data_IF_511135866356
#
_entry.id   IF_511135866356
#
_cell.length_a   1.000
_cell.length_b   1.000
_cell.length_c   1.000
_cell.angle_alpha   90.00
_cell.angle_beta   90.00
_cell.angle_gamma   90.00
#
_symmetry.space_group_name_H-M   'P 1'
#
loop_
_entity.id
_entity.type
_entity.pdbx_description
1 polymer ?
#
# COMPACT_ATOMS: atom_id res chain seq x y z
N UNK A 1 12.70 27.51 -21.96
CA UNK A 1 12.40 27.07 -20.32
C UNK A 1 10.71 27.19 -20.51
N UNK A 2 9.95 26.28 -20.27
CA UNK A 2 8.85 25.98 -19.84
C UNK A 2 8.38 25.05 -18.57
N UNK A 3 8.29 26.00 -17.75
CA UNK A 3 8.13 25.94 -16.67
C UNK A 3 6.97 24.72 -16.15
N UNK A 4 7.60 23.87 -15.11
CA UNK A 4 6.49 22.36 -14.73
C UNK A 4 5.08 23.21 -14.31
N UNK A 5 4.15 22.49 -14.35
CA UNK A 5 2.60 22.30 -13.62
C UNK A 5 3.01 22.79 -12.29
N UNK A 6 2.20 24.24 -11.07
CA UNK A 6 2.13 23.88 -9.95
C UNK A 6 1.35 22.88 -9.56
N UNK A 7 2.17 22.04 -8.50
CA UNK A 7 1.60 21.41 -7.91
C UNK A 7 0.07 21.86 -7.29
N UNK A 8 -0.94 21.72 -6.97
CA UNK A 8 -2.30 22.00 -6.20
C UNK A 8 -1.78 21.80 -4.95
N UNK A 9 -1.45 22.75 -4.01
CA UNK A 9 -1.22 22.51 -2.46
C UNK A 9 -2.66 22.52 -2.08
N UNK A 10 -3.31 21.50 -1.25
CA UNK A 10 -4.72 20.94 -0.85
C UNK A 10 -4.59 21.71 0.56
N UNK A 11 -5.06 22.75 1.44
CA UNK A 11 -4.76 23.47 2.65
C UNK A 11 -5.11 22.44 3.44
N UNK A 12 -4.62 22.72 4.79
CA UNK A 12 -4.90 21.83 5.83
C UNK A 12 -6.36 22.24 6.40
N UNK A 13 -6.85 22.98 5.64
CA UNK A 13 -8.11 23.28 5.42
C UNK A 13 -9.26 22.53 5.15
N UNK A 14 -8.81 21.47 4.27
CA UNK A 14 -9.75 20.79 3.89
C UNK A 14 -10.00 19.49 4.30
N UNK A 15 -8.32 19.27 5.22
CA UNK A 15 -9.00 17.76 5.80
C UNK A 15 -9.72 18.25 6.85
N UNK A 16 -9.90 19.30 7.78
CA UNK A 16 -10.47 19.68 9.00
C UNK A 16 -11.86 19.50 8.06
N UNK A 17 -11.90 20.32 7.12
CA UNK A 17 -13.76 20.46 6.60
C UNK A 17 -14.27 18.86 6.65
N UNK A 18 -13.29 17.77 5.43
CA UNK A 18 -14.01 16.94 5.53
C UNK A 18 -14.18 15.71 7.19
N UNK A 19 -13.59 16.11 8.10
CA UNK A 19 -13.37 15.51 9.29
C UNK A 19 -14.79 16.21 9.76
N UNK A 20 -15.23 17.73 9.79
CA UNK A 20 -16.70 18.24 10.43
C UNK A 20 -17.13 17.57 9.59
N UNK A 21 -17.33 17.26 8.36
CA UNK A 21 -18.76 16.56 7.61
C UNK A 21 -18.96 15.92 7.85
N UNK A 22 -17.96 14.24 8.01
CA UNK A 22 -18.13 12.95 8.71
C UNK A 22 -18.57 13.01 9.86
N UNK A 23 -18.33 13.67 10.85
CA UNK A 23 -18.85 14.50 12.24
C UNK A 23 -20.48 14.40 12.57
N UNK A 24 -20.57 15.71 11.33
CA UNK A 24 -22.10 16.05 11.21
C UNK A 24 -23.04 15.28 10.53
N UNK A 25 -22.71 14.34 9.32
CA UNK A 25 -23.43 13.01 9.43
C UNK A 25 -23.80 11.86 10.13
N UNK A 26 -22.49 11.79 10.99
CA UNK A 26 -22.74 10.78 12.35
C UNK A 26 -23.54 11.35 13.42
N UNK A 27 -23.77 12.64 13.52
CA UNK A 27 -24.87 13.33 14.14
C UNK A 27 -26.21 13.48 14.07
N UNK A 28 -26.67 13.38 12.53
CA UNK A 28 -27.65 13.47 11.73
C UNK A 28 -28.15 11.82 11.93
N UNK A 29 -27.54 10.69 11.53
CA UNK A 29 -28.07 9.47 11.71
C UNK A 29 -28.12 9.44 13.23
N UNK A 30 -27.53 9.66 14.38
CA UNK A 30 -28.17 9.52 15.45
C UNK A 30 -29.34 9.99 15.88
N UNK A 31 -29.33 10.87 15.40
CA UNK A 31 -30.52 12.30 15.03
C UNK A 31 -32.13 11.74 14.93
N UNK A 32 -31.78 10.94 13.58
CA UNK A 32 -33.33 9.77 13.00
C UNK A 32 -33.23 8.53 13.69
N UNK A 33 -32.66 7.96 14.29
CA UNK A 33 -32.36 7.02 15.41
C UNK A 33 -32.86 6.90 16.59
N UNK A 34 -32.69 8.39 17.16
CA UNK A 34 -33.46 8.87 18.59
C UNK A 34 -35.12 9.26 18.19
N UNK A 35 -35.00 9.57 17.21
CA UNK A 35 -36.57 10.13 17.05
C UNK A 35 -37.52 9.36 16.48
N UNK A 36 -36.82 7.74 16.34
CA UNK A 36 -37.97 6.97 15.12
C UNK A 36 -38.08 5.94 16.14
N UNK A 37 -38.35 6.12 17.58
CA UNK A 37 -39.11 5.14 18.60
C UNK A 37 -40.22 5.68 18.96
N UNK A 38 -41.28 5.55 18.40
CA UNK A 38 -42.80 5.98 18.80
C UNK A 38 -43.98 6.04 17.68
N UNK A 39 -44.56 4.79 16.79
CA UNK A 39 -45.63 4.87 16.97
C UNK A 39 -45.56 3.48 16.57
N UNK A 40 -46.39 2.72 17.30
CA UNK A 40 -47.26 1.09 17.09
C UNK A 40 -48.32 1.12 16.45
N UNK A 41 -48.48 0.70 15.08
CA UNK A 41 -49.98 -0.28 14.73
C UNK A 41 -49.79 -0.63 13.62
N UNK A 42 -50.16 -2.02 13.68
CA UNK A 42 -50.83 -2.70 11.79
C UNK A 42 -50.09 -3.24 10.97
N UNK A 43 -49.69 -4.63 10.98
CA UNK A 43 -49.44 -5.92 10.27
C UNK A 43 -50.59 -5.56 9.18
N UNK A 44 -50.37 -5.21 7.82
CA UNK A 44 -50.50 -5.32 6.87
C UNK A 44 -49.82 -6.23 5.79
N UNK A 45 -49.60 -7.68 5.29
CA UNK A 45 -48.80 -8.52 4.06
C UNK A 45 -48.36 -7.71 3.03
N UNK A 46 -46.82 -7.52 2.85
CA UNK A 46 -46.33 -7.50 2.07
C UNK A 46 -46.20 -8.47 0.92
N UNK A 47 -46.82 -8.08 -0.26
CA UNK A 47 -46.31 -9.05 -1.25
C UNK A 47 -45.07 -8.79 -2.06
N UNK A 48 -44.30 -10.16 -1.95
CA UNK A 48 -42.69 -10.40 -2.85
C UNK A 48 -42.82 -9.93 -3.70
N UNK A 49 -42.15 -8.47 -3.82
CA UNK A 49 -41.45 -8.07 -4.78
C UNK A 49 -40.13 -8.32 -5.02
N UNK A 50 -39.59 -8.89 -6.13
CA UNK A 50 -37.99 -9.32 -6.45
C UNK A 50 -37.26 -7.92 -6.56
N UNK A 51 -36.25 -7.69 -5.46
CA UNK A 51 -35.46 -6.20 -4.99
C UNK A 51 -35.21 -5.79 -6.42
N UNK A 52 -35.07 -5.08 -6.51
CA UNK A 52 -34.67 -3.82 -7.47
C UNK A 52 -33.56 -3.59 -7.22
N UNK A 53 -32.35 -4.21 -8.79
CA UNK A 53 -31.11 -4.03 -8.46
C UNK A 53 -30.98 -2.50 -8.53
N UNK A 54 -30.64 -1.33 -7.58
CA UNK A 54 -30.79 -0.22 -8.33
C UNK A 54 -29.41 -0.14 -8.74
N UNK A 55 -29.74 -0.38 -10.17
CA UNK A 55 -28.66 0.16 -11.60
C UNK A 55 -28.21 1.83 -11.07
N UNK A 56 -27.12 1.63 -10.47
CA UNK A 56 -26.02 2.90 -10.24
C UNK A 56 -25.88 3.52 -11.89
N UNK A 57 -26.82 4.59 -12.06
CA UNK A 57 -26.16 5.06 -13.14
C UNK A 57 -24.59 5.52 -12.79
N UNK A 58 -23.94 5.13 -14.01
CA UNK A 58 -22.63 5.40 -14.07
C UNK A 58 -22.19 6.66 -14.70
N UNK A 59 -21.55 7.35 -13.67
CA UNK A 59 -21.41 8.96 -14.01
C UNK A 59 -20.91 9.29 -15.51
N UNK A 60 -21.87 10.27 -15.97
CA UNK A 60 -21.40 10.92 -17.13
C UNK A 60 -20.39 11.38 -17.56
N UNK A 61 -19.09 11.19 -16.53
CA UNK A 61 -18.06 11.78 -16.75
C UNK A 61 -16.99 10.84 -16.28
N UNK A 62 -16.16 10.55 -16.54
CA UNK A 62 -14.45 9.88 -15.92
C UNK A 62 -14.34 10.55 -15.12
N UNK A 63 -14.22 9.65 -14.01
CA UNK A 63 -13.40 9.89 -12.70
C UNK A 63 -11.87 9.60 -12.86
N UNK A 64 -11.28 10.47 -12.46
CA UNK A 64 -9.73 9.84 -12.26
C UNK A 64 -8.99 10.63 -11.09
N UNK A 65 -8.56 9.42 -10.70
CA UNK A 65 -7.51 9.74 -9.33
C UNK A 65 -6.21 9.19 -9.35
N UNK A 66 -5.23 9.54 -8.87
CA UNK A 66 -3.73 9.15 -8.67
C UNK A 66 -3.65 8.16 -7.37
N UNK A 67 -3.33 7.32 -7.59
CA UNK A 67 -3.15 6.40 -6.26
C UNK A 67 -1.46 6.26 -5.99
N UNK A 68 -0.92 6.42 -4.98
CA UNK A 68 0.34 5.87 -4.86
C UNK A 68 0.57 4.37 -3.96
N UNK A 69 1.47 3.88 -4.71
CA UNK A 69 1.98 2.59 -3.66
C UNK A 69 2.95 2.64 -3.47
N UNK A 70 3.76 1.68 -2.26
CA UNK A 70 4.95 2.13 -1.73
C UNK A 70 5.59 0.45 -1.18
N UNK A 71 6.82 0.51 -1.56
CA UNK A 71 7.22 -0.78 -0.87
C UNK A 71 7.51 -1.49 0.43
N UNK A 72 9.03 -1.78 0.39
CA UNK A 72 8.53 -2.26 2.20
C UNK A 72 9.08 -1.55 3.12
N UNK A 73 8.14 -1.29 4.21
CA UNK A 73 8.42 -0.88 5.42
C UNK A 73 8.55 -2.25 6.19
N UNK A 74 10.43 -2.51 6.37
CA UNK A 74 10.80 -3.40 6.52
C UNK A 74 12.19 -2.63 7.89
N UNK A 75 12.12 -2.63 8.98
CA UNK A 75 12.07 -2.39 9.87
C UNK A 75 13.56 -2.87 10.96
N UNK A 76 14.86 -3.09 10.23
CA UNK A 76 15.77 -3.38 10.97
C UNK A 76 15.99 -2.29 12.52
N UNK A 77 17.04 -3.36 13.24
CA UNK A 77 17.52 -2.44 14.36
C UNK A 77 18.67 -0.92 14.10
N UNK A 78 19.15 -1.35 12.75
CA UNK A 78 19.57 0.45 12.86
C UNK A 78 18.15 1.78 12.61
N UNK A 79 17.80 1.24 12.07
CA UNK A 79 16.02 2.14 11.62
C UNK A 79 15.70 2.39 12.92
N UNK A 80 15.04 1.55 13.83
CA UNK A 80 14.45 1.96 15.06
C UNK A 80 15.33 2.31 16.00
N UNK A 81 16.66 2.26 16.11
CA UNK A 81 17.48 2.87 17.10
C UNK A 81 17.32 3.88 15.95
N UNK A 82 17.71 4.22 14.98
CA UNK A 82 17.82 6.25 14.38
C UNK A 82 16.35 6.66 14.59
N UNK A 83 15.41 6.01 14.77
CA UNK A 83 14.07 6.82 15.23
C UNK A 83 14.08 6.76 16.61
N UNK A 84 14.46 5.83 17.58
CA UNK A 84 14.49 6.42 19.13
C UNK A 84 15.63 7.89 19.41
N UNK A 85 16.55 7.45 18.42
CA UNK A 85 17.50 9.21 18.37
C UNK A 85 16.87 9.82 18.39
N UNK A 86 15.90 10.22 17.12
CA UNK A 86 15.09 10.69 16.51
C UNK A 86 13.69 11.98 17.84
N UNK A 87 13.51 10.35 18.17
CA UNK A 87 12.30 10.65 19.57
C UNK A 87 13.37 11.69 20.81
N UNK A 88 14.00 11.60 20.60
CA UNK A 88 15.17 12.29 21.83
C UNK A 88 15.89 10.85 23.06
N UNK A 89 15.77 9.54 22.73
CA UNK A 89 16.06 8.72 23.58
C UNK A 89 14.97 8.01 24.61
N UNK A 90 14.15 8.46 23.97
CA UNK A 90 13.13 7.78 25.06
C UNK A 90 11.70 7.77 24.45
N UNK A 91 12.07 8.02 23.32
CA UNK A 91 10.54 7.51 22.66
C UNK A 91 10.92 7.15 20.59
N UNK A 92 10.27 6.53 20.24
CA UNK A 92 10.70 6.25 18.97
C UNK A 92 10.34 7.42 17.87
N UNK A 93 10.42 8.47 17.01
CA UNK A 93 9.88 9.00 16.18
C UNK A 93 10.51 8.86 14.76
N UNK A 94 9.54 7.79 13.84
CA UNK A 94 9.96 7.30 12.65
C UNK A 94 9.44 8.48 11.21
N UNK A 95 8.80 9.54 11.82
CA UNK A 95 8.30 10.59 10.88
C UNK A 95 9.10 11.17 9.90
N UNK A 96 10.57 11.65 10.56
CA UNK A 96 11.36 12.51 9.96
C UNK A 96 11.69 11.70 9.04
N UNK A 97 12.15 9.69 9.12
CA UNK A 97 12.61 9.88 8.29
C UNK A 97 11.64 9.29 6.30
N UNK A 98 10.60 9.81 7.02
CA UNK A 98 9.34 9.70 5.55
C UNK A 98 9.29 11.15 5.15
N UNK A 99 9.92 11.90 5.61
CA UNK A 99 9.93 13.61 5.22
C UNK A 99 9.37 13.65 3.92
N UNK A 100 10.89 13.65 3.30
CA UNK A 100 11.09 14.07 2.15
C UNK A 100 10.05 13.26 1.08
N UNK A 101 9.60 11.96 1.16
CA UNK A 101 8.98 11.13 0.35
C UNK A 101 7.25 11.59 0.63
N UNK A 102 6.55 12.23 1.49
CA UNK A 102 5.65 12.90 1.80
C UNK A 102 4.97 13.66 0.98
N UNK A 103 4.90 14.22 0.08
CA UNK A 103 4.28 14.67 -1.15
C UNK A 103 4.29 13.38 -1.92
N UNK A 104 4.77 12.72 -1.91
CA UNK A 104 4.42 11.48 -2.90
C UNK A 104 3.36 10.90 -2.66
N UNK A 105 3.29 11.10 -1.26
CA UNK A 105 2.26 10.29 -0.28
C UNK A 105 1.13 11.10 -0.17
N UNK A 106 1.13 12.23 0.34
CA UNK A 106 0.07 12.71 0.58
C UNK A 106 -0.31 13.82 -0.19
N UNK A 107 0.56 13.67 -1.20
CA UNK A 107 0.10 14.41 -2.48
C UNK A 107 -0.50 14.03 -3.49
N UNK A 108 -1.03 12.79 -3.36
CA UNK A 108 -1.77 12.28 -3.91
C UNK A 108 -3.35 11.98 -3.74
N UNK A 109 -4.70 10.91 -4.73
CA UNK A 109 -6.13 10.89 -3.59
C UNK A 109 -6.03 10.28 -2.78
N UNK A 110 -5.28 8.95 -3.23
CA UNK A 110 -5.30 7.84 -2.08
C UNK A 110 -3.90 7.57 -2.21
N UNK A 111 -3.56 6.51 -0.35
CA UNK A 111 -1.85 6.26 -0.60
C UNK A 111 -2.18 4.92 -0.28
N UNK A 112 -1.84 3.94 -0.50
CA UNK A 112 -1.42 2.39 0.20
C UNK A 112 0.16 2.32 0.41
N UNK A 113 0.09 1.48 1.73
CA UNK A 113 1.65 1.17 2.16
C UNK A 113 1.55 -0.35 2.40
N UNK A 114 2.73 -1.21 2.24
CA UNK A 114 3.01 -2.60 2.54
C UNK A 114 3.98 -2.53 4.19
N UNK A 115 3.20 -2.84 4.95
CA UNK A 115 3.76 -3.10 6.14
C UNK A 115 5.23 -4.48 6.33
N UNK A 116 6.21 -4.49 6.53
CA UNK A 116 6.35 -5.76 6.66
C UNK A 116 6.58 -6.43 8.02
N UNK A 117 6.90 -5.61 8.58
CA UNK A 117 7.39 -5.79 9.95
C UNK A 117 6.05 -5.70 10.78
N UNK A 118 5.77 -7.41 11.69
CA UNK A 118 4.91 -6.80 12.74
C UNK A 118 5.11 -5.96 14.01
N UNK A 119 4.09 -4.98 14.64
CA UNK A 119 4.58 -4.10 15.30
C UNK A 119 3.94 -5.28 16.71
N UNK A 120 4.48 -4.78 18.09
CA UNK A 120 3.54 -4.72 19.40
C UNK A 120 4.95 -3.75 20.49
N UNK A 121 3.99 -3.47 21.17
CA UNK A 121 4.98 -2.83 22.89
C UNK A 121 5.94 -3.52 23.36
N UNK A 122 6.33 -5.21 22.74
CA UNK A 122 7.31 -5.56 23.62
C UNK A 122 8.81 -4.99 22.74
N UNK A 123 9.65 -5.59 23.67
CA UNK A 123 11.31 -5.20 23.20
C UNK A 123 11.59 -5.38 21.71
N UNK A 124 12.00 -4.11 21.02
CA UNK A 124 12.09 -4.78 19.56
C UNK A 124 13.13 -5.31 19.26
N UNK A 125 12.81 -5.88 18.32
CA UNK A 125 13.92 -7.06 17.47
C UNK A 125 14.45 -7.16 16.11
N UNK A 126 15.15 -7.48 15.32
CA UNK A 126 15.48 -8.04 14.01
C UNK A 126 15.72 -8.85 13.36
N UNK A 127 15.97 -8.95 12.13
CA UNK A 127 16.37 -9.92 11.36
C UNK A 127 16.90 -11.36 12.19
N UNK A 128 16.53 -12.52 12.55
CA UNK A 128 15.43 -13.09 11.70
C UNK A 128 13.98 -12.97 11.98
N UNK A 129 13.57 -12.63 13.20
CA UNK A 129 12.37 -12.37 13.95
C UNK A 129 11.86 -11.11 14.16
N UNK A 130 11.31 -10.17 13.21
CA UNK A 130 11.38 -8.94 13.83
C UNK A 130 9.97 -8.48 15.17
N UNK A 131 10.32 -7.29 15.26
CA UNK A 131 9.91 -6.86 16.32
C UNK A 131 9.55 -5.53 16.20
N UNK A 132 8.63 -4.72 15.53
CA UNK A 132 8.84 -3.25 15.36
C UNK A 132 8.12 -2.14 16.66
N UNK A 133 8.09 -1.23 16.68
CA UNK A 133 7.69 -0.63 17.67
C UNK A 133 6.75 0.03 17.30
N UNK A 134 5.77 0.22 17.79
CA UNK A 134 4.24 0.81 17.35
C UNK A 134 3.96 2.26 16.58
N UNK A 135 5.04 2.89 17.16
CA UNK A 135 4.89 4.38 16.76
C UNK A 135 5.07 4.57 15.40
N UNK A 136 5.66 3.30 14.49
CA UNK A 136 5.69 3.37 13.48
C UNK A 136 4.27 3.60 12.58
N UNK A 137 3.48 3.42 13.38
CA UNK A 137 1.80 3.39 12.81
C UNK A 137 1.46 5.12 12.99
N UNK A 138 2.04 6.02 13.72
CA UNK A 138 1.98 7.01 14.02
C UNK A 138 2.97 8.03 12.15
N UNK A 139 3.61 7.37 12.56
CA UNK A 139 4.56 7.87 11.19
C UNK A 139 3.95 7.61 10.52
N UNK A 140 3.32 6.48 9.88
CA UNK A 140 2.32 6.12 8.79
C UNK A 140 1.53 7.12 8.48
N UNK A 141 0.77 7.58 9.39
CA UNK A 141 -0.44 8.38 9.37
C UNK A 141 -0.38 10.11 9.23
N UNK A 142 0.68 10.20 9.91
CA UNK A 142 1.63 11.42 9.62
C UNK A 142 2.34 11.60 8.46
N UNK A 143 2.61 10.86 7.57
CA UNK A 143 3.15 10.45 6.35
C UNK A 143 2.01 11.24 5.58
N UNK A 144 1.04 10.43 5.67
CA UNK A 144 -0.37 10.39 4.75
C UNK A 144 -0.78 9.48 4.13
N UNK A 145 -0.33 8.14 4.43
CA UNK A 145 -0.84 6.73 3.91
C UNK A 145 -2.19 6.83 4.75
N UNK A 146 -3.12 6.03 3.93
CA UNK A 146 -4.68 5.92 4.27
C UNK A 146 -4.78 4.21 4.66
N UNK A 147 -4.36 3.44 3.76
CA UNK A 147 -4.11 2.67 4.12
C UNK A 147 -3.19 1.26 3.78
N UNK A 148 -2.98 0.44 4.51
CA UNK A 148 -1.59 -0.51 4.64
C UNK A 148 -2.18 -1.76 4.07
N UNK A 149 -1.36 -2.39 3.90
CA UNK A 149 -1.70 -4.11 3.80
C UNK A 149 -0.11 -4.44 4.72
N UNK A 150 -0.43 -5.61 5.23
CA UNK A 150 0.02 -6.72 6.38
C UNK A 150 0.56 -7.76 6.05
N UNK A 151 0.53 -8.17 4.85
CA UNK A 151 0.50 -9.59 4.29
C UNK A 151 1.83 -10.08 3.93
N UNK A 152 3.00 -10.09 4.63
CA UNK A 152 4.18 -10.78 4.77
C UNK A 152 4.64 -11.76 5.59
N UNK A 153 5.50 -12.59 4.69
CA UNK A 153 6.43 -13.49 5.38
C UNK A 153 6.74 -13.28 6.73
N UNK A 154 6.72 -11.88 7.53
CA UNK A 154 7.35 -11.32 8.80
C UNK A 154 6.20 -11.11 9.29
N UNK A 155 4.88 -11.38 9.15
CA UNK A 155 4.02 -11.10 9.83
C UNK A 155 3.19 -11.51 10.92
N UNK A 156 4.08 -13.21 10.62
CA UNK A 156 3.50 -14.48 12.01
C UNK A 156 5.06 -14.14 12.85
N UNK A 157 5.88 -13.44 12.75
CA UNK A 157 7.46 -13.52 13.02
C UNK A 157 7.08 -13.39 14.95
N UNK A 158 5.75 -12.57 15.61
CA UNK A 158 5.33 -12.22 16.93
C UNK A 158 4.31 -13.24 17.33
N UNK A 159 3.95 -14.48 16.47
CA UNK A 159 2.54 -15.30 16.06
C UNK A 159 1.49 -14.54 15.95
N UNK A 160 0.41 -14.63 16.60
CA UNK A 160 -1.27 -14.74 16.34
C UNK A 160 -0.88 -13.09 17.27
N UNK A 161 -0.11 -12.66 18.45
CA UNK A 161 -0.05 -11.89 19.58
C UNK A 161 0.66 -10.29 18.45
N UNK A 162 1.79 -10.89 17.75
CA UNK A 162 2.05 -9.61 17.11
C UNK A 162 1.09 -9.33 15.87
N UNK A 163 -0.18 -10.19 15.56
CA UNK A 163 -0.27 -9.52 14.03
C UNK A 163 -1.82 -8.51 15.30
N UNK A 164 -2.18 -9.43 16.30
CA UNK A 164 -3.50 -8.86 17.04
C UNK A 164 -2.77 -7.00 17.36
N UNK A 165 -1.55 -6.80 18.08
CA UNK A 165 -0.72 -5.65 18.19
C UNK A 165 -0.83 -4.65 17.02
N UNK A 166 -0.68 -5.52 15.79
CA UNK A 166 0.08 -4.42 14.52
C UNK A 166 -1.01 -4.03 14.19
N UNK A 167 -2.59 -4.93 14.41
CA UNK A 167 -3.84 -4.36 13.87
C UNK A 167 -4.22 -3.48 14.72
N UNK A 168 -3.87 -3.42 16.10
CA UNK A 168 -4.50 -2.12 17.15
C UNK A 168 -3.41 -1.11 16.94
N UNK A 169 -2.29 -1.19 16.66
CA UNK A 169 -1.08 0.03 16.55
C UNK A 169 -2.09 0.79 14.90
N UNK A 170 -2.44 0.09 14.09
CA UNK A 170 -3.19 0.73 12.69
C UNK A 170 -4.08 1.26 13.06
N UNK A 171 -5.12 0.72 13.70
CA UNK A 171 -6.18 1.32 14.16
C UNK A 171 -6.23 2.28 15.17
N UNK A 172 -5.44 2.32 16.12
CA UNK A 172 -5.13 3.72 16.56
C UNK A 172 -4.51 4.96 15.83
N UNK A 173 -3.88 4.71 15.07
CA UNK A 173 -3.42 5.68 13.62
C UNK A 173 -4.66 5.72 13.17
N UNK A 174 -5.36 5.80 12.99
CA UNK A 174 -6.73 5.45 11.62
C UNK A 174 -6.49 5.31 10.66
N UNK A 175 -5.15 4.11 10.29
CA UNK A 175 -4.99 3.87 9.13
C UNK A 175 -5.72 2.41 8.69
N UNK A 176 -6.44 2.32 7.96
CA UNK A 176 -7.41 0.89 7.47
C UNK A 176 -6.35 -0.15 7.13
N UNK A 177 -6.63 -1.00 6.91
CA UNK A 177 -5.65 -2.32 7.42
C UNK A 177 -6.20 -3.76 6.44
N UNK A 178 -5.72 -4.59 5.49
CA UNK A 178 -5.80 -6.03 5.05
C UNK A 178 -4.58 -6.81 5.32
N UNK A 179 -4.78 -7.95 4.78
CA UNK A 179 -3.63 -8.91 5.04
C UNK A 179 -3.59 -9.63 5.56
N UNK A 180 -2.90 -9.45 7.24
CA UNK A 180 -3.63 -9.85 8.48
C UNK A 180 -4.45 -9.78 9.15
N UNK A 181 -4.81 -10.45 9.99
CA UNK A 181 -6.45 -10.51 10.74
C UNK A 181 -6.15 -11.09 12.26
N UNK A 182 -6.48 -10.33 12.99
CA UNK A 182 -6.83 -10.34 14.69
C UNK A 182 -8.40 -11.35 14.82
N UNK A 183 -9.00 -11.66 13.84
CA UNK A 183 -10.22 -12.85 13.96
C UNK A 183 -10.63 -13.26 12.55
N UNK A 184 -11.43 -14.45 12.71
CA UNK A 184 -12.14 -15.01 11.22
C UNK A 184 -12.83 -14.05 10.69
N UNK A 185 -13.83 -13.41 11.84
CA UNK A 185 -14.84 -12.19 11.10
C UNK A 185 -13.98 -11.05 9.61
N UNK A 186 -12.61 -10.73 10.56
CA UNK A 186 -12.18 -9.75 9.73
C UNK A 186 -11.67 -10.16 8.78
N UNK A 187 -10.67 -11.76 8.63
CA UNK A 187 -10.38 -12.09 7.22
C UNK A 187 -11.20 -12.36 6.09
N UNK A 188 -12.74 -12.53 6.73
CA UNK A 188 -13.74 -12.23 5.97
C UNK A 188 -14.02 -10.97 5.14
N UNK A 189 -13.55 -10.01 5.44
CA UNK A 189 -14.28 -8.65 5.04
C UNK A 189 -13.19 -8.34 3.34
N UNK A 190 -13.85 -7.70 3.09
CA UNK A 190 -12.86 -6.48 1.59
C UNK A 190 -12.49 -5.58 2.33
N UNK A 191 -11.07 -5.46 2.28
CA UNK A 191 -10.99 -4.24 2.71
C UNK A 191 -11.60 -2.80 1.60
N UNK A 192 -12.42 -1.66 1.35
CA UNK A 192 -12.68 -1.12 0.57
C UNK A 192 -12.69 0.39 1.38
N UNK A 193 -11.65 1.32 0.03
CA UNK A 193 -11.48 2.92 1.07
C UNK A 193 -12.36 3.80 -0.59
N UNK A 194 -12.79 4.71 -0.13
CA UNK A 194 -13.41 5.50 -0.91
C UNK A 194 -12.30 6.93 -1.62
N UNK A 195 -12.53 6.92 -2.76
CA UNK A 195 -11.71 7.97 -3.79
C UNK A 195 -12.73 8.72 -4.42
N UNK A 196 -13.06 10.24 -4.57
CA UNK A 196 -13.88 10.89 -5.17
C UNK A 196 -15.28 10.07 -5.66
N UNK A 197 -15.99 9.24 -4.73
CA UNK A 197 -16.59 8.41 -5.27
C UNK A 197 -17.00 7.04 -5.47
N UNK A 198 -15.50 6.83 -6.23
CA UNK A 198 -15.14 5.67 -6.30
C UNK A 198 -14.59 4.34 -5.32
N UNK A 199 -14.78 3.63 -5.17
CA UNK A 199 -15.12 2.24 -4.16
C UNK A 199 -13.89 1.38 -4.92
N UNK A 200 -12.69 1.45 -3.95
CA UNK A 200 -11.43 0.70 -4.38
C UNK A 200 -11.10 -0.24 -3.29
N UNK A 201 -11.27 -1.35 -3.67
CA UNK A 201 -11.21 -2.71 -2.75
C UNK A 201 -9.25 -3.08 -2.66
N UNK A 202 -8.66 -2.87 -1.55
CA UNK A 202 -7.35 -3.42 -1.84
C UNK A 202 -7.37 -4.92 -0.66
N UNK A 203 -6.91 -5.76 -1.75
CA UNK A 203 -6.53 -7.43 -1.33
C UNK A 203 -5.01 -7.45 -1.23
N UNK A 204 -4.22 -7.99 -0.30
CA UNK A 204 -2.92 -8.25 -0.11
C UNK A 204 -3.39 -9.79 0.10
N UNK A 205 -1.78 -10.60 -0.44
CA UNK A 205 -1.69 -11.74 0.19
C UNK A 205 -0.35 -12.07 0.17
N UNK A 206 0.15 -12.46 0.96
CA UNK A 206 1.86 -13.22 1.22
C UNK A 206 2.01 -14.55 0.54
N UNK A 207 2.73 -14.90 -0.10
CA UNK A 207 3.10 -15.99 -0.60
C UNK A 207 3.81 -16.94 0.49
N UNK A 208 4.23 -16.52 1.55
CA UNK A 208 4.80 -17.47 2.35
C UNK A 208 5.68 -17.02 3.49
N UNK A 209 5.80 -17.69 4.95
CA UNK A 209 6.05 -17.10 6.19
C UNK A 209 7.22 -17.90 6.75
N UNK A 210 8.66 -17.97 6.16
CA UNK A 210 9.20 -18.50 6.67
C UNK A 210 9.10 -19.69 7.30
N UNK A 211 8.74 -20.34 7.08
CA UNK A 211 8.32 -21.67 7.43
C UNK A 211 7.68 -21.59 9.11
N UNK A 212 7.07 -20.69 9.76
CA UNK A 212 6.83 -20.17 10.39
C UNK A 212 4.92 -20.95 10.32
N UNK A 213 4.19 -22.28 11.43
CA UNK A 213 3.12 -22.19 11.29
C UNK A 213 2.05 -21.22 11.16
N UNK A 214 1.18 -21.18 10.20
CA UNK A 214 -0.30 -20.08 10.96
C UNK A 214 -0.52 -20.76 11.89
N UNK A 215 -1.31 -20.03 12.97
CA UNK A 215 -1.83 -20.06 14.16
C UNK A 215 -3.37 -20.41 14.01
N UNK A 216 -3.72 -19.36 13.16
CA UNK A 216 -5.22 -19.96 12.58
C UNK A 216 -5.43 -19.85 11.15
N UNK A 217 -5.80 -20.60 10.61
CA UNK A 217 -6.05 -20.42 8.95
C UNK A 217 -6.63 -19.24 8.07
N UNK A 218 -7.09 -18.62 8.97
CA UNK A 218 -7.87 -16.96 8.99
C UNK A 218 -6.36 -15.65 9.35
N UNK A 219 -5.26 -16.49 10.31
CA UNK A 219 -4.25 -14.97 10.58
C UNK A 219 -3.98 -14.59 9.43
N UNK A 220 -3.30 -15.14 8.94
CA UNK A 220 -2.74 -14.75 7.15
C UNK A 220 -3.25 -14.49 5.78
N UNK A 221 -3.46 -13.73 5.26
CA UNK A 221 -4.18 -14.14 4.00
C UNK A 221 -2.78 -14.81 3.22
N UNK A 222 -2.51 -16.17 2.84
CA UNK A 222 -1.72 -16.80 2.31
C UNK A 222 -2.11 -17.52 1.27
N UNK A 223 -1.85 -17.30 0.30
CA UNK A 223 -1.79 -18.10 -0.78
C UNK A 223 -0.44 -18.09 -2.25
N UNK A 224 -0.66 -19.49 -2.40
CA UNK A 224 -0.15 -19.66 -3.93
C UNK A 224 -0.82 -19.95 -5.13
N UNK A 225 -1.94 -19.32 -5.23
CA UNK A 225 -3.04 -20.33 -6.07
C UNK A 225 -3.62 -18.53 -6.52
N UNK A 226 -3.82 -18.43 -8.07
CA UNK A 226 -3.79 -17.04 -8.35
C UNK A 226 -5.71 -16.99 -8.46
N UNK A 227 -6.63 -18.70 -8.16
CA UNK A 227 -7.61 -18.79 -8.40
C UNK A 227 -8.11 -18.24 -6.68
N UNK A 228 -7.64 -18.22 -6.12
CA UNK A 228 -7.83 -17.64 -4.77
C UNK A 228 -8.04 -15.84 -4.79
N UNK A 229 -7.31 -15.69 -5.12
CA UNK A 229 -6.96 -13.87 -5.00
C UNK A 229 -8.16 -13.40 -6.63
N UNK A 230 -8.41 -14.08 -7.75
CA UNK A 230 -9.61 -14.12 -8.45
C UNK A 230 -11.14 -13.94 -7.86
N UNK A 231 -11.02 -15.30 -7.22
CA UNK A 231 -12.09 -15.60 -6.52
C UNK A 231 -12.91 -14.22 -5.13
N UNK A 232 -11.70 -13.60 -4.51
CA UNK A 232 -11.93 -12.51 -3.72
C UNK A 232 -11.86 -11.23 -4.24
N UNK A 233 -11.47 -11.08 -5.92
CA UNK A 233 -11.86 -10.05 -6.43
C UNK A 233 -13.05 -10.12 -7.45
N UNK A 234 -13.85 -11.21 -7.30
CA UNK A 234 -15.12 -11.20 -7.95
C UNK A 234 -15.86 -10.87 -6.62
N UNK A 235 -15.03 -11.26 -5.36
CA UNK A 235 -16.30 -10.81 -4.02
C UNK A 235 -16.58 -9.38 -4.23
N UNK A 236 -15.26 -8.84 -4.14
CA UNK A 236 -15.03 -7.26 -4.36
C UNK A 236 -16.03 -6.92 -4.94
N UNK A 237 -16.23 -7.24 -6.14
CA UNK A 237 -17.16 -6.44 -7.40
C UNK A 237 -18.05 -7.02 -6.94
N UNK A 238 -18.67 -7.75 -6.46
CA UNK A 238 -19.98 -8.09 -5.89
C UNK A 238 -20.92 -7.50 -4.84
N UNK A 239 -19.68 -7.22 -3.74
CA UNK A 239 -19.85 -5.99 -2.96
C UNK A 239 -19.42 -4.54 -3.39
N UNK A 240 -19.59 -4.06 -4.32
CA UNK A 240 -19.39 -2.46 -5.94
C UNK A 240 -18.51 -2.17 -5.40
N UNK A 241 -16.73 -3.07 -5.37
CA UNK A 241 -15.86 -2.35 -5.57
C UNK A 241 -16.10 -2.04 -7.23
N UNK A 242 -15.62 -0.34 -7.84
CA UNK A 242 -15.20 0.04 -9.02
C UNK A 242 -13.88 -0.38 -9.20
N UNK A 243 -13.20 0.00 -8.28
CA UNK A 243 -11.33 -1.00 -8.43
C UNK A 243 -11.18 -2.10 -7.70
N UNK A 244 -10.20 -2.88 -8.25
CA UNK A 244 -9.99 -4.02 -7.56
C UNK A 244 -7.90 -3.76 -7.43
N UNK A 245 -7.20 -3.53 -6.52
CA UNK A 245 -6.05 -3.62 -6.33
C UNK A 245 -5.24 -4.48 -5.68
N UNK A 246 -4.97 -5.73 -6.34
CA UNK A 246 -4.22 -6.63 -5.13
C UNK A 246 -2.24 -6.87 -4.96
N UNK A 247 -2.51 -6.79 -4.10
CA UNK A 247 -1.02 -6.80 -3.82
C UNK A 247 -0.01 -7.87 -3.16
N UNK A 248 0.71 -8.53 -3.69
CA UNK A 248 1.62 -9.45 -3.40
C UNK A 248 3.08 -9.89 -2.99
N UNK A 249 2.87 -9.74 -1.54
CA UNK A 249 4.12 -9.99 -0.60
C UNK A 249 4.68 -11.43 -1.81
N UNK A 250 5.83 -11.53 -2.24
CA UNK A 250 6.47 -12.57 -2.66
C UNK A 250 7.21 -13.18 -2.26
N UNK A 251 6.93 -14.91 -1.52
CA UNK A 251 8.40 -15.40 -0.93
C UNK A 251 8.87 -16.08 -1.71
N UNK A 252 10.21 -16.52 -0.77
CA UNK A 252 11.17 -17.05 -1.80
C UNK A 252 11.37 -18.02 -2.59
N UNK A 253 9.93 -18.72 -2.25
CA UNK A 253 9.36 -20.06 -3.08
C UNK A 253 8.36 -19.38 -4.54
N UNK A 254 8.23 -18.37 -4.67
CA UNK A 254 7.94 -17.38 -5.61
C UNK A 254 9.18 -16.63 -6.52
N UNK A 255 9.78 -16.01 -5.55
CA UNK A 255 10.65 -15.15 -6.25
C UNK A 255 12.02 -14.99 -5.03
N UNK A 256 13.27 -15.16 -6.03
CA UNK A 256 14.78 -15.06 -4.93
C UNK A 256 14.82 -14.00 -4.96
N UNK A 257 15.14 -13.42 -3.61
CA UNK A 257 15.75 -12.36 -2.82
C UNK A 257 16.55 -11.63 -3.87
N UNK A 258 16.66 -10.18 -3.89
CA UNK A 258 18.18 -9.76 -4.56
C UNK A 258 18.12 -9.98 -5.91
N UNK A 259 16.95 -10.43 -6.59
CA UNK A 259 17.22 -10.49 -8.16
C UNK A 259 15.99 -9.61 -8.70
N UNK A 260 16.36 -8.88 -9.56
CA UNK A 260 15.84 -7.57 -10.44
C UNK A 260 14.72 -7.93 -11.40
N UNK A 261 14.80 -9.22 -11.81
CA UNK A 261 14.59 -9.51 -12.72
C UNK A 261 12.75 -10.54 -12.33
N UNK A 262 11.83 -10.68 -12.96
CA UNK A 262 10.74 -11.67 -11.79
C UNK A 262 10.63 -12.49 -12.43
N UNK A 263 11.30 -13.68 -11.61
CA UNK A 263 10.90 -14.96 -11.99
C UNK A 263 9.64 -15.69 -12.97
N UNK A 264 9.73 -16.83 -13.40
CA UNK A 264 9.22 -17.14 -14.29
C UNK A 264 7.51 -17.72 -13.41
N UNK A 265 7.69 -17.89 -11.92
CA UNK A 265 6.49 -18.11 -11.23
C UNK A 265 5.76 -16.99 -11.21
N UNK A 266 6.53 -15.73 -10.78
CA UNK A 266 5.79 -14.73 -10.75
C UNK A 266 4.85 -14.24 -12.35
N UNK A 267 5.94 -14.34 -13.23
CA UNK A 267 5.46 -13.90 -14.64
C UNK A 267 3.71 -14.86 -14.62
N UNK A 268 3.73 -16.02 -14.42
CA UNK A 268 2.84 -17.31 -14.40
C UNK A 268 1.74 -17.10 -13.86
N UNK A 269 2.04 -16.56 -12.47
CA UNK A 269 0.76 -16.06 -11.73
C UNK A 269 -0.02 -15.02 -12.04
N UNK A 270 1.04 -13.96 -12.32
CA UNK A 270 0.03 -12.64 -12.21
C UNK A 270 -0.36 -12.51 -14.38
N UNK A 271 0.12 -13.28 -14.88
CA UNK A 271 -0.56 -13.36 -16.23
C UNK A 271 -1.84 -13.96 -15.98
N UNK A 272 -2.47 -15.04 -15.04
CA UNK A 272 -3.94 -15.33 -14.74
C UNK A 272 -4.52 -14.55 -14.07
N UNK A 273 -3.55 -13.61 -13.14
CA UNK A 273 -4.40 -12.75 -12.45
C UNK A 273 -5.03 -11.85 -13.27
N UNK A 274 -4.64 -10.92 -14.12
CA UNK A 274 -4.53 -9.91 -14.97
C UNK A 274 -5.83 -10.63 -16.45
N UNK A 275 -5.78 -11.75 -16.70
CA UNK A 275 -6.79 -12.24 -17.34
C UNK A 275 -7.97 -12.18 -16.95
N UNK A 276 -8.23 -12.27 -15.41
CA UNK A 276 -9.29 -11.89 -14.48
C UNK A 276 -9.95 -10.19 -14.93
N UNK A 277 -10.88 -10.18 -15.85
CA UNK A 277 -11.67 -8.64 -15.77
C UNK A 277 -12.11 -7.87 -14.56
N UNK A 278 -11.97 -8.65 -13.68
CA UNK A 278 -12.43 -8.02 -12.04
C UNK A 278 -10.97 -7.21 -11.66
N UNK A 279 -10.42 -7.78 -11.15
CA UNK A 279 -8.95 -6.96 -11.41
C UNK A 279 -8.40 -6.24 -12.50
N UNK A 280 -8.10 -4.75 -11.36
CA UNK A 280 -7.67 -3.57 -11.84
C UNK A 280 -6.01 -3.33 -12.30
N UNK A 281 -5.29 -3.58 -11.30
CA UNK A 281 -3.91 -3.83 -10.80
C UNK A 281 -3.55 -4.52 -10.18
N UNK A 282 -2.07 -4.56 -10.23
CA UNK A 282 -1.41 -5.82 -9.39
C UNK A 282 -0.13 -5.08 -9.29
N UNK A 283 0.50 -5.56 -7.56
CA UNK A 283 1.50 -4.47 -7.49
C UNK A 283 2.06 -5.47 -6.33
N UNK A 284 3.59 -5.41 -6.25
CA UNK A 284 4.10 -6.33 -5.16
C UNK A 284 5.43 -6.07 -4.55
N UNK A 285 5.95 -6.93 -3.62
CA UNK A 285 7.24 -6.35 -2.83
C UNK A 285 7.89 -7.91 -2.66
N UNK A 286 8.23 -7.89 -1.55
CA UNK A 286 9.14 -9.47 -1.12
C UNK A 286 10.71 -9.87 -1.40
N UNK A 287 11.60 -9.33 -3.06
CA UNK A 287 12.31 -9.38 -3.44
C UNK A 287 13.66 -8.62 -3.40
N UNK A 288 13.10 -7.72 -2.21
CA UNK A 288 13.86 -6.53 -1.60
C UNK A 288 14.50 -5.95 -2.73
N UNK A 289 13.62 -5.96 -4.11
CA UNK A 289 14.97 -5.20 -4.79
C UNK A 289 13.37 -4.40 -5.89
N UNK A 290 13.97 -3.24 -6.60
CA UNK A 290 13.12 -2.78 -8.28
C UNK A 290 13.17 -3.82 -8.66
N UNK A 291 11.81 -4.86 -9.17
CA UNK A 291 11.79 -5.82 -10.31
C UNK A 291 10.98 -4.59 -11.87
N UNK A 292 10.66 -4.97 -12.71
CA UNK A 292 10.28 -4.39 -14.01
C UNK A 292 8.60 -4.07 -13.43
N UNK A 293 8.21 -3.30 -14.37
CA UNK A 293 6.96 -2.86 -14.42
C UNK A 293 6.39 -2.87 -16.02
N UNK A 294 5.62 -3.36 -16.65
CA UNK A 294 5.33 -4.15 -17.55
C UNK A 294 3.66 -4.15 -18.02
N UNK A 295 3.55 -4.34 -19.28
CA UNK A 295 2.27 -4.43 -19.62
C UNK A 295 2.19 -6.43 -20.12
N UNK A 296 0.82 -6.74 -19.11
CA UNK A 296 0.73 -8.39 -19.66
C UNK A 296 -0.29 -8.24 -19.55
N UNK A 297 -0.78 -8.74 -20.44
CA UNK A 297 -2.13 -8.52 -21.44
C UNK A 297 -3.12 -7.26 -21.76
N UNK A 298 -2.01 -6.10 -21.56
CA UNK A 298 -3.03 -4.84 -21.37
C UNK A 298 -2.84 -4.26 -20.23
N UNK A 299 -2.68 -4.67 -19.63
CA UNK A 299 -2.98 -4.15 -18.12
C UNK A 299 -1.03 -4.12 -17.38
N UNK A 300 -1.46 -2.77 -16.70
CA UNK A 300 0.20 -2.64 -15.87
C UNK A 300 0.31 -3.60 -14.53
N UNK A 301 1.28 -4.31 -14.60
CA UNK A 301 1.75 -4.47 -13.22
C UNK A 301 3.18 -4.29 -12.74
N UNK A 302 3.53 -3.86 -11.44
CA UNK A 302 4.41 -3.64 -10.91
C UNK A 302 4.72 -4.62 -10.28
N UNK A 303 5.94 -5.91 -10.55
CA UNK A 303 5.94 -6.63 -9.97
C UNK A 303 7.09 -6.74 -8.44
N UNK A 304 8.16 -5.78 -8.41
CA UNK A 304 8.52 -5.75 -7.00
C UNK A 304 8.60 -3.96 -6.79
N UNK A 305 8.21 -3.25 -5.98
CA UNK A 305 8.34 -1.86 -5.28
C UNK A 305 9.94 -1.86 -4.61
N UNK A 306 10.55 -2.76 -4.56
CA UNK A 306 11.72 -2.90 -3.73
C UNK A 306 11.58 -2.41 -2.19
N UNK A 307 12.87 -1.69 -1.41
CA UNK A 307 12.34 -1.33 -0.02
C UNK A 307 11.98 0.01 0.32
N UNK A 308 11.14 0.03 0.52
CA UNK A 308 10.72 1.62 0.80
C UNK A 308 11.68 1.99 2.07
N UNK A 309 12.01 1.43 2.88
CA UNK A 309 13.10 1.52 3.99
C UNK A 309 13.52 0.45 4.75
N UNK A 310 15.03 -0.01 4.42
CA UNK A 310 15.26 -0.84 5.42
C UNK A 310 17.04 -0.68 5.93
N UNK A 311 17.61 -1.32 6.37
CA UNK A 311 18.87 -1.86 6.38
C UNK A 311 19.98 -2.38 5.68
N UNK A 312 19.10 -2.41 4.66
CA UNK A 312 19.49 -3.47 2.96
C UNK A 312 20.33 -2.43 2.44
N UNK A 313 21.75 -3.21 2.06
CA UNK A 313 22.32 -2.60 1.33
C UNK A 313 23.66 -2.91 0.87
N UNK A 314 24.70 -2.32 0.03
CA UNK A 314 25.87 -2.91 0.17
C UNK A 314 26.84 -2.69 1.32
N UNK A 315 26.66 -1.48 2.54
CA UNK A 315 27.04 -1.73 3.42
C UNK A 315 26.97 -2.68 4.55
N UNK A 316 25.83 -3.08 4.06
CA UNK A 316 25.36 -4.64 5.55
C UNK A 316 25.61 -5.59 4.60
N UNK A 317 26.45 -5.77 3.42
CA UNK A 317 26.71 -6.98 2.38
C UNK A 317 25.85 -7.79 1.69
N UNK A 318 25.17 -6.98 1.39
CA UNK A 318 24.15 -7.58 0.30
C UNK A 318 24.14 -6.34 -0.92
N UNK A 319 23.02 -6.67 -2.00
CA UNK A 319 23.24 -5.97 -2.82
C UNK A 319 23.02 -4.46 -2.79
N UNK A 320 23.42 -3.78 -3.72
CA UNK A 320 23.37 -2.61 -3.58
C UNK A 320 21.95 -2.24 -4.13
N UNK A 321 21.38 -3.08 -4.89
CA UNK A 321 20.26 -2.92 -5.65
C UNK A 321 18.95 -2.96 -4.55
N UNK A 322 19.23 -3.62 -3.23
CA UNK A 322 18.44 -3.94 -2.12
C UNK A 322 18.20 -2.44 -1.15
N UNK A 323 19.05 -1.55 -1.51
CA UNK A 323 18.69 -0.22 -1.25
C UNK A 323 17.80 0.94 -1.72
N UNK A 324 17.57 0.71 -3.15
CA UNK A 324 16.61 1.34 -3.59
C UNK A 324 15.43 0.93 -3.85
N UNK A 325 14.50 1.89 -3.74
CA UNK A 325 13.25 1.49 -4.08
C UNK A 325 12.13 2.38 -4.91
N UNK A 326 10.96 2.12 -5.29
CA UNK A 326 10.43 3.10 -5.70
C UNK A 326 8.55 3.60 -4.99
N UNK A 327 8.22 4.54 -5.57
CA UNK A 327 7.28 4.60 -5.11
C UNK A 327 5.86 4.76 -6.45
N UNK A 328 5.16 3.71 -6.69
CA UNK A 328 4.56 3.84 -7.75
C UNK A 328 3.04 5.17 -7.68
N UNK A 329 3.12 5.77 -8.99
CA UNK A 329 2.14 6.46 -8.72
C UNK A 329 1.12 6.31 -9.91
N UNK A 330 -0.36 5.32 -9.53
CA UNK A 330 -1.25 4.87 -10.27
C UNK A 330 -2.26 5.52 -11.20
N UNK A 331 -2.04 6.72 -12.57
CA UNK A 331 -3.21 6.86 -12.47
C UNK A 331 -4.62 6.28 -12.91
N UNK A 332 -5.17 6.15 -12.33
CA UNK A 332 -6.64 5.07 -12.45
C UNK A 332 -7.80 6.17 -12.99
N UNK A 333 -8.50 5.70 -13.88
CA UNK A 333 -9.91 6.23 -14.75
C UNK A 333 -11.14 5.59 -14.13
N UNK A 334 -12.07 5.15 -13.70
CA UNK A 334 -13.09 4.89 -13.96
C UNK A 334 -14.48 5.61 -14.30
N UNK A 335 -15.25 5.21 -15.61
CA UNK A 335 -15.87 5.38 -16.21
C UNK A 335 -16.66 4.77 -16.54
N UNK A 336 -17.85 5.05 -18.17
CA UNK A 336 -18.87 3.78 -18.24
C UNK A 336 -18.09 2.80 -18.89
N UNK A 337 -17.03 2.00 -19.35
CA UNK A 337 -16.54 1.19 -19.62
C UNK A 337 -15.62 0.40 -18.46
N UNK A 338 -15.82 1.07 -17.07
CA UNK A 338 -14.93 0.75 -15.89
C UNK A 338 -14.05 1.21 -15.24
N UNK A 339 -13.10 0.57 -14.72
CA UNK A 339 -11.99 0.62 -14.20
C UNK A 339 -10.43 0.95 -14.72
N UNK A 340 -10.25 1.72 -15.21
CA UNK A 340 -8.33 0.76 -15.79
C UNK A 340 -6.87 1.57 -15.37
N UNK A 341 -6.49 1.31 -14.84
CA UNK A 341 -4.90 1.62 -14.84
C UNK A 341 -4.64 2.49 -16.17
N UNK A 342 -3.99 3.55 -16.42
CA UNK A 342 -4.12 4.14 -17.67
C UNK A 342 -2.42 4.58 -17.57
N UNK A 343 -1.93 5.04 -16.66
CA UNK A 343 -0.64 5.04 -16.65
C UNK A 343 0.02 4.71 -15.01
N UNK A 344 1.73 4.63 -15.18
CA UNK A 344 2.28 4.01 -13.71
C UNK A 344 3.37 5.02 -14.26
N UNK A 345 3.30 6.26 -13.13
CA UNK A 345 4.55 7.34 -13.13
C UNK A 345 5.29 6.13 -11.48
N UNK A 346 6.38 6.39 -11.57
CA UNK A 346 7.40 5.94 -10.79
C UNK A 346 8.54 7.17 -10.07
N UNK A 347 8.36 6.85 -8.50
CA UNK A 347 9.33 7.91 -8.18
C UNK A 347 10.47 6.71 -7.34
N UNK A 348 11.99 6.94 -8.36
CA UNK A 348 12.46 6.10 -7.59
C UNK A 348 13.44 6.88 -6.29
N UNK A 349 13.80 5.59 -5.39
CA UNK A 349 13.41 6.28 -4.13
C UNK A 349 15.21 5.63 -3.70
N UNK A 350 15.58 6.19 -2.53
CA UNK A 350 16.97 4.89 -1.83
C UNK A 350 16.86 5.85 -0.84
N UNK A 351 17.29 4.33 -0.14
CA UNK A 351 17.48 4.87 1.48
C UNK A 351 19.05 5.42 1.92
N UNK A 352 19.06 6.37 2.03
CA UNK A 352 20.15 7.26 2.84
C UNK A 352 20.91 6.26 4.33
N UNK A 353 21.91 5.63 4.14
CA UNK A 353 22.90 4.83 5.63
C UNK A 353 23.09 6.23 5.72
N UNK A 354 23.97 6.44 7.41
CA UNK A 354 23.02 5.35 8.67
C UNK A 354 22.01 6.19 8.63
N UNK A 355 21.19 7.55 8.41
CA UNK A 355 20.49 8.07 8.49
C UNK A 355 19.22 7.71 8.23
N UNK A 356 19.03 6.31 7.49
CA UNK A 356 17.64 5.92 7.33
C UNK A 356 16.90 6.72 6.27
N UNK A 357 16.92 8.54 5.61
CA UNK A 357 15.97 8.81 5.43
C UNK A 357 15.87 7.96 4.32
N UNK A 358 14.22 8.16 3.71
CA UNK A 358 13.77 7.93 2.30
C UNK A 358 14.19 9.29 1.57
N UNK A 359 14.84 9.05 0.93
CA UNK A 359 15.06 9.89 -0.33
C UNK A 359 14.42 9.72 -1.89
N UNK A 360 14.04 11.01 -2.19
CA UNK A 360 13.20 10.31 -3.76
C UNK A 360 14.50 11.40 -4.58
N UNK A 361 14.84 10.33 -5.06
CA UNK A 361 16.29 10.39 -5.98
C UNK A 361 16.36 11.74 -6.75
N UNK A 362 15.01 11.96 -7.59
CA UNK A 362 15.54 13.57 -8.37
C UNK A 362 15.39 14.70 -7.71
N UNK A 363 14.49 14.29 -6.62
CA UNK A 363 14.25 15.93 -5.46
C UNK A 363 15.91 15.86 -4.77
N UNK A 364 16.10 14.91 -4.51
CA UNK A 364 17.30 14.78 -3.87
C UNK A 364 18.60 15.49 -4.29
N UNK A 365 18.61 14.76 -5.78
CA UNK A 365 19.58 15.38 -6.28
C UNK A 365 19.47 17.00 -7.15
N UNK A 366 18.62 17.57 -7.12
CA UNK A 366 18.15 18.77 -7.33
C UNK A 366 17.84 19.55 -6.53
N UNK A 367 18.36 19.47 -5.12
CA UNK A 367 18.37 20.24 -4.04
C UNK A 367 19.91 19.96 -3.47
N UNK A 368 20.81 19.13 -3.63
CA UNK A 368 21.97 18.25 -3.02
C UNK A 368 21.48 17.77 -1.80
N UNK A 369 20.85 17.05 -1.77
CA UNK A 369 20.55 16.75 -0.75
C UNK A 369 21.00 14.92 -0.07
N UNK A 370 22.11 14.35 -0.87
CA UNK A 370 22.73 13.28 -0.81
C UNK A 370 23.78 13.12 -1.40
N UNK A 371 24.66 12.32 -1.60
CA UNK A 371 25.79 11.87 -2.51
C UNK A 371 25.36 11.90 -3.57
N UNK A 372 25.95 12.66 -4.54
CA UNK A 372 25.01 12.80 -6.11
C UNK A 372 25.26 11.50 -6.76
N UNK A 373 26.80 10.68 -6.45
CA UNK A 373 27.03 9.65 -7.57
C UNK A 373 26.35 8.70 -6.96
N UNK A 374 26.05 8.16 -5.93
CA UNK A 374 25.09 7.27 -5.55
C UNK A 374 23.86 7.33 -5.33
N UNK A 375 23.34 8.90 -5.55
CA UNK A 375 21.61 8.80 -5.89
C UNK A 375 21.57 9.14 -6.95
N UNK A 376 22.63 9.37 -8.25
CA UNK A 376 22.66 9.07 -10.01
C UNK A 376 22.32 7.37 -10.13
N UNK A 377 23.55 6.78 -9.73
CA UNK A 377 23.89 5.41 -9.54
C UNK A 377 22.02 4.44 -9.10
N UNK A 378 21.65 4.69 -8.07
CA UNK A 378 20.51 4.48 -7.66
C UNK A 378 19.20 4.73 -8.50
N UNK A 379 19.22 6.08 -9.14
CA UNK A 379 18.44 6.03 -10.29
C UNK A 379 18.55 4.98 -11.45
N UNK A 380 19.53 4.92 -11.89
CA UNK A 380 19.93 4.51 -13.04
C UNK A 380 19.55 2.73 -13.15
N UNK A 381 19.82 1.91 -11.76
CA UNK A 381 19.68 0.73 -11.44
C UNK A 381 18.03 0.65 -11.39
N UNK A 382 17.57 1.73 -10.85
CA UNK A 382 15.36 1.62 -10.32
C UNK A 382 15.32 1.53 -11.83
N UNK A 383 15.96 2.31 -12.63
CA UNK A 383 15.11 2.82 -14.21
C UNK A 383 15.59 1.78 -14.81
N UNK A 384 16.59 0.87 -14.89
CA UNK A 384 16.54 -0.04 -15.69
C UNK A 384 16.14 -1.24 -15.29
N UNK A 385 15.93 -1.56 -13.74
CA UNK A 385 14.90 -2.69 -13.24
C UNK A 385 13.31 -2.47 -13.38
N UNK A 386 12.59 -1.23 -13.16
CA UNK A 386 11.44 -0.69 -13.72
C UNK A 386 11.23 -0.92 -14.63
N UNK A 387 12.09 0.08 -15.69
CA UNK A 387 11.56 -0.02 -17.01
C UNK A 387 11.17 1.14 -17.59
N UNK A 388 10.77 1.22 -18.85
CA UNK A 388 9.90 2.25 -19.41
C UNK A 388 9.40 1.89 -20.84
N UNK A 389 8.09 2.59 -20.98
CA UNK A 389 7.51 1.91 -22.07
C UNK A 389 6.07 2.54 -22.04
N UNK A 390 5.18 2.52 -22.89
CA UNK A 390 3.74 2.95 -23.20
C UNK A 390 3.23 3.21 -21.56
N UNK A 391 2.77 4.02 -21.07
CA UNK A 391 2.30 4.25 -19.88
C UNK A 391 3.05 3.85 -18.78
N UNK A 392 4.22 4.24 -18.49
CA UNK A 392 5.35 2.96 -17.83
C UNK A 392 6.57 4.59 -18.18
N UNK A 393 6.89 5.68 -17.05
CA UNK A 393 7.88 6.36 -16.75
C UNK A 393 8.16 6.83 -15.50
N UNK A 394 9.64 7.42 -15.04
CA UNK A 394 10.00 7.42 -13.44
C UNK A 394 9.43 8.74 -13.72
N UNK A 395 9.33 9.46 -12.54
CA UNK A 395 8.93 10.90 -12.17
C UNK A 395 10.26 11.31 -10.80
N UNK A 396 11.43 11.80 -11.96
CA UNK A 396 11.60 13.25 -12.71
C UNK A 396 11.67 11.87 -13.90
N UNK A 397 11.42 12.14 -15.32
CA UNK A 397 11.56 11.28 -16.69
C UNK A 397 13.18 11.44 -17.11
N UNK A 398 13.82 12.38 -16.55
CA UNK A 398 15.59 12.57 -16.59
C UNK A 398 15.90 13.47 -15.32
N UNK A 399 17.04 12.98 -14.65
CA UNK A 399 17.77 13.38 -13.85
C UNK A 399 18.60 15.01 -14.49
N UNK A 400 18.27 16.06 -13.29
CA UNK A 400 18.57 17.31 -13.50
C UNK A 400 19.96 17.44 -13.90
#
# INVERSE_FOLDING_TARGET
MAGSPPVRRRSAATYQRRRLAAIAVLIAVLAVLVLGVFDGSELADAPDTPGEVLSRERAEKPVRFTLSVSGDLLIHSPVYERALALGGGDAYDFAPLFKQVRPYVSGVDLAFCHVETPMSPAAPSSYPIFNTPPELAEAIAKTGWEACDTASNHSLDQGQEGIDETVKALDRAGIEHTGSYSSKAASEKILMVGVEGVRVAYLAYATDTNGIPLPNPWSLALTEKPGAVIADARRARKQGADVVLVNMQWGINMSPEYVTDASDKQVAFVKELVAAPEITAVVGQGPHVVQQIERVSGEIVIYSEGNLISNQGADAGLAAESQDGLIGLLDIVVDGEGARLERVRYVPTWVQHPDYTVLPVGPALADGGGDESSLRASYERTVDAAGRGRGIEPDPPKLP
#
